data_IF_022944869813
#
_entry.id   IF_022944869813
#
_cell.length_a   1.000
_cell.length_b   1.000
_cell.length_c   1.000
_cell.angle_alpha   90.00
_cell.angle_beta   90.00
_cell.angle_gamma   90.00
#
_symmetry.space_group_name_H-M   'P 1'
#
loop_
_entity.id
_entity.type
_entity.pdbx_description
1 polymer ?
#
# COMPACT_ATOMS: atom_id res chain seq x y z
N UNK A 1 5.33 24.53 7.08
CA UNK A 1 4.11 23.59 6.78
C UNK A 1 4.84 22.24 6.80
N UNK A 2 4.92 21.48 7.15
CA UNK A 2 5.25 20.41 7.17
C UNK A 2 4.86 19.21 6.43
N UNK A 3 5.09 18.52 5.56
CA UNK A 3 4.67 17.35 5.08
C UNK A 3 4.03 16.52 5.93
N UNK A 4 4.34 16.67 7.18
CA UNK A 4 3.50 16.01 8.56
C UNK A 4 2.54 16.98 8.35
N UNK A 5 1.43 16.58 7.66
CA UNK A 5 0.12 17.56 7.87
C UNK A 5 -0.75 17.40 6.72
N UNK A 6 -0.01 16.94 5.60
CA UNK A 6 -0.76 16.61 3.98
C UNK A 6 -0.98 15.48 3.63
N UNK A 7 -1.79 14.69 4.49
CA UNK A 7 -2.58 13.12 4.04
C UNK A 7 -3.02 13.56 2.83
N UNK A 8 -3.20 13.12 1.48
CA UNK A 8 -3.58 13.11 0.50
C UNK A 8 -3.11 13.67 -0.94
N UNK A 9 -1.72 14.23 -0.55
CA UNK A 9 -1.53 15.10 -2.11
C UNK A 9 -0.80 13.96 -2.46
N UNK A 10 -1.00 13.88 -3.65
CA UNK A 10 0.21 12.88 -4.57
C UNK A 10 1.61 13.50 -4.97
N UNK A 11 2.70 12.88 -4.91
CA UNK A 11 4.06 13.31 -5.01
C UNK A 11 4.57 12.63 -6.58
N UNK A 12 3.72 12.11 -7.78
CA UNK A 12 3.62 12.19 -8.69
C UNK A 12 4.84 13.15 -9.60
N UNK A 13 4.61 14.30 -9.39
CA UNK A 13 5.37 15.41 -9.58
C UNK A 13 7.04 15.10 -9.48
N UNK A 14 7.13 14.72 -8.13
CA UNK A 14 8.94 14.29 -7.58
C UNK A 14 9.25 12.72 -8.26
N UNK A 15 8.40 12.39 -9.22
CA UNK A 15 8.50 10.51 -9.54
C UNK A 15 8.03 10.01 -8.79
N UNK A 16 7.54 10.06 -7.61
CA UNK A 16 7.33 8.88 -6.84
C UNK A 16 5.65 8.73 -6.57
N UNK A 17 5.26 7.28 -6.22
CA UNK A 17 3.74 7.11 -5.98
C UNK A 17 3.22 7.88 -5.02
N UNK A 18 3.81 7.99 -4.11
CA UNK A 18 2.96 8.81 -3.00
C UNK A 18 4.26 9.89 -2.34
N UNK A 19 3.82 10.46 -1.20
CA UNK A 19 4.63 11.90 -0.51
C UNK A 19 5.66 10.97 0.79
N UNK A 20 4.69 9.71 1.03
CA UNK A 20 5.29 8.83 1.80
C UNK A 20 6.58 8.18 1.38
N UNK A 21 6.27 7.73 0.12
CA UNK A 21 7.66 6.70 -0.61
C UNK A 21 8.68 7.94 -1.05
N UNK A 22 8.43 9.20 -1.42
CA UNK A 22 9.34 10.41 -1.97
C UNK A 22 10.24 10.17 -0.86
N UNK A 23 9.30 10.85 0.59
CA UNK A 23 9.99 10.88 1.96
C UNK A 23 11.16 9.89 2.11
N UNK A 24 10.66 8.70 2.22
CA UNK A 24 11.71 7.61 2.57
C UNK A 24 12.90 7.49 1.18
N UNK A 25 12.32 7.58 0.26
CA UNK A 25 13.59 7.97 -0.93
C UNK A 25 14.64 8.70 -0.25
N UNK A 26 14.31 9.68 -0.68
CA UNK A 26 15.15 10.95 -0.12
C UNK A 26 15.86 10.94 0.79
N UNK A 27 15.27 10.44 2.03
CA UNK A 27 15.36 10.26 3.21
C UNK A 27 16.83 9.26 3.78
N UNK A 28 16.91 8.10 2.30
CA UNK A 28 17.98 7.22 2.01
C UNK A 28 18.57 7.76 0.79
N UNK A 29 18.89 8.83 0.34
CA UNK A 29 19.28 9.58 -0.78
C UNK A 29 19.28 8.74 -1.67
N UNK A 30 18.22 8.04 -2.06
CA UNK A 30 17.79 7.97 -3.13
C UNK A 30 17.07 8.48 -4.85
N UNK A 31 16.89 9.28 -4.08
CA UNK A 31 16.26 10.64 -4.64
C UNK A 31 16.48 11.07 -4.55
N UNK A 32 17.28 12.96 -5.46
CA UNK A 32 17.73 14.00 -5.12
C UNK A 32 16.50 14.92 -4.78
N UNK A 33 16.64 15.38 -3.65
CA UNK A 33 15.43 16.26 -2.80
C UNK A 33 14.97 17.64 -4.45
N UNK A 34 16.25 17.75 -4.77
CA UNK A 34 16.25 19.02 -5.69
C UNK A 34 15.40 19.05 -7.19
N UNK A 35 14.81 17.61 -7.29
CA UNK A 35 14.32 16.85 -8.23
C UNK A 35 12.29 17.08 -8.07
N UNK A 36 12.26 17.38 -7.21
CA UNK A 36 10.69 17.30 -6.14
C UNK A 36 10.21 19.32 -5.60
N UNK A 37 9.65 19.21 -6.91
CA UNK A 37 8.73 20.90 -6.90
C UNK A 37 8.44 21.47 -5.40
N UNK A 38 8.30 20.47 -4.53
CA UNK A 38 8.54 20.77 -2.88
C UNK A 38 9.42 20.24 -1.67
N UNK A 39 11.14 20.34 -2.83
CA UNK A 39 11.75 20.11 -1.91
C UNK A 39 12.20 21.11 -0.48
N UNK A 40 11.60 22.08 -0.28
CA UNK A 40 12.09 23.09 1.08
C UNK A 40 10.98 22.08 1.95
N UNK A 41 10.46 21.50 1.79
CA UNK A 41 9.12 20.92 2.80
C UNK A 41 9.86 19.74 3.42
N UNK A 42 10.64 18.78 2.16
CA UNK A 42 10.52 17.35 2.93
C UNK A 42 11.55 17.02 4.62
N UNK A 43 10.98 16.78 5.46
CA UNK A 43 11.70 16.41 6.61
C UNK A 43 12.99 15.73 6.33
N UNK A 44 13.77 16.62 6.73
CA UNK A 44 15.43 15.91 7.00
C UNK A 44 15.57 14.80 8.17
N UNK A 45 14.44 14.66 9.12
CA UNK A 45 14.68 13.81 10.45
C UNK A 45 14.20 12.40 9.52
N UNK A 46 15.05 11.57 9.56
CA UNK A 46 15.18 10.00 9.51
C UNK A 46 13.93 9.23 10.92
N UNK A 47 13.17 8.70 10.19
CA UNK A 47 11.88 8.13 10.73
C UNK A 47 13.16 6.83 11.72
N UNK A 48 12.21 7.03 13.04
CA UNK A 48 13.19 6.03 14.34
C UNK A 48 12.41 4.70 13.77
N UNK A 49 13.69 3.70 13.17
CA UNK A 49 13.11 2.25 13.01
C UNK A 49 13.58 1.73 13.83
N UNK A 50 12.69 0.78 15.11
CA UNK A 50 12.91 0.09 16.52
C UNK A 50 13.17 -1.06 15.08
N UNK A 51 13.66 -1.84 15.95
CA UNK A 51 14.10 -3.57 15.71
C UNK A 51 13.06 -3.89 16.18
N UNK A 52 12.75 -5.21 15.23
CA UNK A 52 11.67 -6.25 15.06
C UNK A 52 11.54 -6.92 16.63
N UNK A 53 10.09 -7.02 17.47
CA UNK A 53 10.04 -7.73 18.08
C UNK A 53 9.63 -9.08 17.90
N UNK A 54 10.03 -10.02 18.77
CA UNK A 54 9.79 -11.39 18.62
C UNK A 54 8.38 -11.63 18.73
N UNK A 55 7.49 -12.60 17.85
CA UNK A 55 6.02 -12.89 18.35
C UNK A 55 5.99 -13.30 19.49
N UNK A 56 4.91 -12.67 20.44
CA UNK A 56 4.58 -12.87 21.49
C UNK A 56 2.82 -12.96 21.73
N UNK A 57 2.24 -13.91 22.90
CA UNK A 57 0.79 -13.75 23.17
C UNK A 57 0.89 -14.02 24.50
N UNK A 58 0.13 -12.74 25.07
CA UNK A 58 -0.07 -12.87 26.29
C UNK A 58 -2.10 -12.65 26.62
N UNK A 59 -2.00 -13.03 28.09
CA UNK A 59 -3.20 -12.89 28.61
C UNK A 59 -3.53 -12.02 29.68
N UNK A 60 -3.88 -10.41 29.17
CA UNK A 60 -3.50 -9.30 30.20
C UNK A 60 -4.50 -9.69 31.30
N UNK A 61 -5.82 -10.14 30.99
CA UNK A 61 -6.69 -10.03 32.16
C UNK A 61 -6.64 -12.09 32.81
N UNK A 62 -5.86 -12.81 33.74
CA UNK A 62 -6.04 -13.79 34.23
C UNK A 62 -7.26 -14.37 34.29
N UNK A 63 -8.10 -13.28 35.14
CA UNK A 63 -9.52 -14.05 35.21
C UNK A 63 -10.17 -13.75 34.24
N UNK A 64 -9.71 -13.47 32.95
CA UNK A 64 -10.79 -13.07 31.80
C UNK A 64 -9.75 -13.74 30.94
N UNK A 65 -10.38 -15.25 30.45
CA UNK A 65 -9.71 -16.39 29.90
C UNK A 65 -9.69 -16.31 28.59
N UNK A 66 -10.53 -15.66 27.96
CA UNK A 66 -11.22 -15.72 26.42
C UNK A 66 -10.50 -13.85 26.09
N UNK A 67 -9.85 -13.14 26.80
CA UNK A 67 -8.92 -11.41 26.54
C UNK A 67 -7.77 -12.41 26.14
N UNK A 68 -7.30 -12.41 24.79
CA UNK A 68 -5.52 -12.32 24.91
C UNK A 68 -5.14 -11.62 23.88
N UNK A 69 -3.67 -11.05 23.94
CA UNK A 69 -3.49 -9.46 22.99
C UNK A 69 -2.19 -10.76 22.33
N UNK A 70 -2.04 -10.60 21.09
CA UNK A 70 -0.60 -11.35 19.92
C UNK A 70 -0.37 -10.06 19.53
N UNK A 71 0.81 -9.99 19.81
CA UNK A 71 2.04 -9.08 19.04
C UNK A 71 2.89 -10.24 18.14
N UNK A 72 3.17 -9.39 16.63
CA UNK A 72 3.57 -9.63 15.59
C UNK A 72 4.45 -8.72 15.35
N UNK A 73 5.67 -9.14 14.85
CA UNK A 73 6.36 -7.93 13.53
C UNK A 73 6.37 -8.19 12.38
N UNK A 74 5.54 -7.56 11.69
CA UNK A 74 5.58 -6.86 9.75
C UNK A 74 6.82 -7.37 9.09
N UNK A 75 8.14 -6.48 9.86
CA UNK A 75 9.22 -6.43 9.34
C UNK A 75 10.59 -7.16 9.83
N UNK A 76 11.21 -7.39 9.46
CA UNK A 76 12.27 -8.23 9.53
C UNK A 76 13.92 -8.03 9.40
N UNK A 77 14.53 -7.77 10.02
CA UNK A 77 16.06 -7.27 10.36
C UNK A 77 16.25 -6.01 10.58
N UNK A 78 17.70 -5.59 9.94
CA UNK A 78 17.77 -3.93 10.55
C UNK A 78 16.62 -3.07 9.28
N UNK A 79 15.90 -2.56 9.07
CA UNK A 79 15.19 -1.95 8.22
C UNK A 79 15.79 -0.88 7.72
N UNK A 80 15.79 -0.43 6.68
CA UNK A 80 16.65 0.77 6.04
C UNK A 80 15.48 2.00 5.56
N UNK A 81 14.05 1.27 5.88
CA UNK A 81 13.19 2.52 5.96
C UNK A 81 12.04 2.37 6.58
N UNK A 82 11.24 3.50 6.80
CA UNK A 82 10.09 3.51 7.73
C UNK A 82 9.51 2.19 7.37
N UNK A 83 8.98 1.09 8.22
CA UNK A 83 8.09 -0.43 7.87
C UNK A 83 7.22 -0.63 7.66
N UNK A 84 5.68 0.66 7.82
CA UNK A 84 4.71 0.82 7.51
C UNK A 84 4.59 1.80 6.68
N UNK A 85 3.86 1.80 5.83
CA UNK A 85 2.64 3.33 5.15
C UNK A 85 1.53 2.93 6.02
N UNK A 86 1.12 4.23 7.07
CA UNK A 86 0.07 4.04 7.70
C UNK A 86 -1.47 4.69 6.82
N UNK A 87 -0.92 5.48 5.56
CA UNK A 87 -2.04 5.20 4.77
C UNK A 87 -2.84 4.59 4.43
N UNK A 88 -1.73 3.46 3.43
CA UNK A 88 -2.21 2.28 2.94
C UNK A 88 -3.19 1.11 4.03
N UNK A 89 -2.24 1.21 5.51
CA UNK A 89 -2.54 0.28 6.41
C UNK A 89 -4.09 0.93 6.91
N UNK A 90 -4.76 2.02 6.82
CA UNK A 90 -5.68 2.62 6.85
C UNK A 90 -7.02 2.00 6.15
N UNK A 91 -6.84 2.80 4.72
CA UNK A 91 -7.16 2.08 4.01
C UNK A 91 -7.66 0.61 4.14
N UNK A 92 -6.39 -0.27 3.87
CA UNK A 92 -6.65 -1.77 4.33
C UNK A 92 -7.91 -1.66 5.24
N UNK A 93 -7.72 -1.27 6.43
CA UNK A 93 -8.37 -1.68 7.33
C UNK A 93 -10.09 -1.12 7.45
N UNK A 94 -10.01 -0.43 7.06
CA UNK A 94 -11.49 0.26 6.56
C UNK A 94 -12.19 0.02 4.88
N UNK A 95 -11.34 -1.05 4.25
CA UNK A 95 -12.12 -2.03 3.40
C UNK A 95 -12.56 -3.28 4.18
N UNK A 96 -11.32 -3.61 5.46
CA UNK A 96 -11.93 -4.59 6.33
C UNK A 96 -13.36 -4.59 7.20
N UNK A 97 -13.77 -3.02 6.74
CA UNK A 97 -14.87 -3.13 7.35
C UNK A 97 -14.37 -2.57 9.25
N UNK A 98 -13.28 -1.73 9.53
CA UNK A 98 -12.39 -2.32 10.61
C UNK A 98 -12.38 -0.35 10.68
N UNK A 99 -12.85 0.59 11.19
CA UNK A 99 -12.74 1.71 11.94
C UNK A 99 -11.60 1.71 12.69
N UNK A 100 -10.90 2.55 11.24
CA UNK A 100 -9.23 3.34 11.98
C UNK A 100 -8.95 4.71 12.11
N UNK A 101 -7.66 5.08 12.38
CA UNK A 101 -6.93 6.11 12.57
C UNK A 101 -5.74 6.21 12.54
N UNK A 102 -5.45 7.29 11.86
CA UNK A 102 -3.48 7.24 12.37
C UNK A 102 -3.80 8.49 13.15
N UNK A 103 -2.76 8.20 13.93
CA UNK A 103 -2.20 9.15 14.98
C UNK A 103 -0.91 9.27 15.44
N UNK A 104 -0.71 9.89 16.41
CA UNK A 104 1.22 10.01 16.68
C UNK A 104 1.74 10.42 15.64
N UNK A 105 1.54 11.72 14.72
CA UNK A 105 2.08 12.37 13.44
C UNK A 105 2.39 10.88 12.47
N UNK A 106 1.87 9.87 12.31
CA UNK A 106 1.50 9.03 11.38
C UNK A 106 2.16 7.44 12.09
N UNK A 107 2.96 7.70 12.93
CA UNK A 107 3.38 6.52 13.64
C UNK A 107 2.59 5.48 14.43
N UNK A 108 0.85 5.23 14.35
CA UNK A 108 0.50 4.58 14.89
C UNK A 108 -0.88 4.51 14.41
N UNK A 109 -1.21 3.38 13.46
CA UNK A 109 -2.52 2.97 13.08
C UNK A 109 -3.16 2.17 14.06
N UNK A 110 -4.58 2.61 14.69
CA UNK A 110 -5.69 2.34 15.26
C UNK A 110 -6.56 1.97 14.59
N UNK A 111 -7.40 0.33 14.79
CA UNK A 111 -8.43 -0.06 14.09
C UNK A 111 -9.28 -0.49 15.71
N UNK A 112 -10.59 -0.21 15.32
CA UNK A 112 -11.40 -0.95 16.61
C UNK A 112 -12.44 -1.45 15.92
N UNK A 113 -12.94 -2.55 16.71
CA UNK A 113 -14.15 -3.12 16.43
C UNK A 113 -14.75 -3.62 17.49
N UNK A 114 -16.51 -4.18 18.30
CA UNK A 114 -16.85 -4.52 19.33
C UNK A 114 -15.93 -5.47 20.31
N UNK A 115 -14.94 -5.98 20.05
CA UNK A 115 -14.31 -6.95 20.38
C UNK A 115 -12.70 -7.44 19.69
N UNK A 116 -12.50 -6.24 19.03
CA UNK A 116 -11.31 -6.03 18.61
C UNK A 116 -10.43 -4.84 18.69
N UNK A 117 -9.06 -4.97 18.90
CA UNK A 117 -8.76 -3.92 19.26
C UNK A 117 -6.91 -4.19 18.28
N UNK A 118 -6.51 -3.36 17.21
CA UNK A 118 -5.01 -3.28 16.22
C UNK A 118 -4.57 -1.92 16.34
N UNK A 119 -3.36 -2.43 16.88
CA UNK A 119 -2.44 -1.35 17.29
C UNK A 119 -1.03 -1.72 15.64
N UNK A 120 -0.71 -0.87 14.86
CA UNK A 120 -0.07 -1.09 13.77
C UNK A 120 0.87 0.03 14.04
N UNK A 121 2.30 0.04 14.80
CA UNK A 121 3.30 1.19 15.12
C UNK A 121 3.81 1.27 13.75
N UNK A 122 4.07 2.25 13.72
CA UNK A 122 5.36 2.71 12.64
C UNK A 122 6.82 2.07 12.68
N UNK A 123 7.19 0.87 13.57
CA UNK A 123 8.25 0.50 13.59
C UNK A 123 7.75 -1.07 12.87
N UNK A 124 6.80 -1.51 12.37
CA UNK A 124 6.51 -2.42 12.06
C UNK A 124 5.67 -3.49 12.82
N UNK A 125 5.61 -3.14 14.30
CA UNK A 125 4.81 -4.12 15.21
C UNK A 125 3.59 -4.14 15.34
N UNK A 126 2.51 -4.86 15.28
CA UNK A 126 1.47 -5.44 14.55
C UNK A 126 0.86 -5.71 16.73
N UNK A 127 0.06 -5.21 17.11
CA UNK A 127 -0.39 -5.68 17.99
C UNK A 127 -1.83 -5.91 18.08
N UNK A 128 -2.87 -7.23 18.43
CA UNK A 128 -4.22 -7.51 17.97
C UNK A 128 -4.46 -7.92 19.68
N UNK A 129 -5.70 -7.45 20.14
CA UNK A 129 -6.28 -7.55 21.16
C UNK A 129 -7.81 -8.48 20.88
N UNK A 130 -7.86 -9.07 21.03
CA UNK A 130 -9.04 -10.03 21.31
C UNK A 130 -9.84 -10.80 22.25
N UNK A 131 -11.08 -10.96 22.41
CA UNK A 131 -11.82 -12.03 23.07
C UNK A 131 -12.25 -12.99 23.01
N UNK A 132 -11.32 -13.98 21.62
CA UNK A 132 -11.28 -14.87 20.91
C UNK A 132 -10.61 -16.33 21.82
N UNK A 133 -10.01 -15.77 22.84
CA UNK A 133 -8.83 -16.67 23.66
C UNK A 133 -7.45 -16.71 22.73
N UNK A 134 -6.77 -17.12 23.18
CA UNK A 134 -5.25 -17.22 22.73
C UNK A 134 -5.10 -17.73 21.38
N UNK A 135 -5.27 -18.67 21.27
CA UNK A 135 -5.41 -19.37 19.67
C UNK A 135 -5.78 -18.18 19.50
N UNK A 136 -7.34 -18.71 18.94
CA UNK A 136 -8.03 -17.95 18.10
C UNK A 136 -7.26 -15.91 17.53
N UNK A 137 -7.39 -15.56 19.08
CA UNK A 137 -6.08 -13.80 19.19
C UNK A 137 -5.24 -14.44 18.30
N UNK A 138 -4.02 -15.51 17.92
CA UNK A 138 -3.34 -15.36 17.13
C UNK A 138 -3.47 -15.75 15.88
N UNK A 139 -4.65 -16.85 15.61
CA UNK A 139 -5.07 -16.70 14.24
C UNK A 139 -5.55 -15.44 13.55
N UNK A 140 -6.04 -14.36 13.92
CA UNK A 140 -6.63 -13.01 13.87
C UNK A 140 -5.69 -12.59 13.66
N UNK A 141 -4.36 -12.34 14.78
CA UNK A 141 -3.22 -11.65 14.34
C UNK A 141 -2.77 -11.67 13.37
N UNK A 142 -2.49 -13.12 12.90
CA UNK A 142 -1.80 -13.40 11.29
C UNK A 142 -2.76 -13.05 10.23
N UNK A 143 -4.53 -13.16 10.11
CA UNK A 143 -4.85 -12.74 9.21
C UNK A 143 -5.29 -11.28 9.36
N UNK A 144 -4.73 -10.38 9.89
CA UNK A 144 -4.59 -8.97 10.06
C UNK A 144 -3.73 -8.57 9.70
N UNK A 145 -2.62 -9.41 9.89
CA UNK A 145 -1.21 -9.30 8.69
C UNK A 145 -1.29 -9.50 7.66
N UNK A 146 -1.94 -10.46 7.26
CA UNK A 146 -2.24 -10.66 5.96
C UNK A 146 -2.90 -9.53 5.05
N UNK A 147 -3.67 -9.12 5.50
CA UNK A 147 -5.01 -7.77 5.53
C UNK A 147 -3.75 -6.60 5.44
N UNK A 148 -2.93 -6.48 6.00
CA UNK A 148 -2.40 -5.37 6.05
C UNK A 148 -1.01 -5.08 5.21
N UNK A 149 -0.67 -6.74 5.09
CA UNK A 149 0.70 -6.66 3.89
C UNK A 149 0.70 -5.68 2.89
N UNK A 150 -0.49 -4.83 2.18
CA UNK A 150 -0.50 -3.66 1.28
C UNK A 150 0.79 -2.75 2.29
N UNK A 151 0.68 -2.47 2.86
CA UNK A 151 1.13 -1.37 3.64
C UNK A 151 2.54 -1.59 4.23
N UNK A 152 2.87 -3.13 4.31
CA UNK A 152 4.65 -3.45 4.67
C UNK A 152 5.79 -3.02 3.34
N UNK A 153 6.65 -2.37 4.01
CA UNK A 153 7.87 -1.67 3.11
C UNK A 153 8.98 -2.31 2.29
N UNK A 154 8.67 -2.37 1.21
CA UNK A 154 9.81 -3.17 0.06
C UNK A 154 10.88 -2.63 0.99
N UNK A 155 12.07 -3.17 2.03
CA UNK A 155 13.35 -2.32 2.35
C UNK A 155 14.57 -2.36 1.21
N UNK A 156 14.25 -2.90 0.21
CA UNK A 156 15.01 -2.82 -1.25
C UNK A 156 14.80 -1.22 -2.06
N UNK A 157 13.58 -0.90 -1.94
CA UNK A 157 13.34 0.08 -2.79
C UNK A 157 12.52 1.44 -2.32
N UNK A 158 12.13 1.19 -0.73
CA UNK A 158 11.35 2.06 -0.12
C UNK A 158 10.07 2.53 -0.73
N UNK A 159 9.11 1.18 -1.22
CA UNK A 159 8.14 1.28 -1.48
C UNK A 159 7.56 0.38 -0.97
N UNK A 160 5.99 0.66 -0.78
CA UNK A 160 5.23 -0.25 0.21
C UNK A 160 4.90 -1.86 -0.89
N UNK A 161 4.25 -2.72 0.01
CA UNK A 161 4.12 -3.78 -1.28
C UNK A 161 2.97 -3.22 -1.39
N UNK A 162 2.05 -2.70 -1.63
CA UNK A 162 0.97 -1.99 -2.76
C UNK A 162 1.50 -1.13 -3.55
N UNK A 163 2.50 -0.43 -3.95
CA UNK A 163 3.39 0.61 -4.66
C UNK A 163 4.40 -0.21 -5.41
N UNK A 164 5.09 -1.10 -5.09
CA UNK A 164 5.88 -2.20 -5.64
C UNK A 164 4.53 -2.97 -6.56
N UNK A 165 3.58 -3.31 -5.91
CA UNK A 165 2.75 -4.38 -6.63
C UNK A 165 2.03 -4.03 -7.74
N UNK A 166 1.68 -2.64 -7.61
CA UNK A 166 0.81 -1.56 -8.78
C UNK A 166 2.09 -1.07 -9.65
N UNK A 167 3.42 -1.59 -9.74
CA UNK A 167 4.16 -1.56 -10.86
C UNK A 167 5.53 -0.29 -10.73
N UNK A 168 5.24 0.43 -9.49
CA UNK A 168 6.23 1.41 -9.48
C UNK A 168 7.77 1.19 -9.00
N UNK A 169 7.63 -0.81 -8.25
CA UNK A 169 9.16 -0.93 -8.16
C UNK A 169 9.79 -1.28 -9.04
N UNK A 170 11.13 -2.15 -9.54
CA UNK A 170 11.90 -2.69 -10.17
C UNK A 170 12.05 -4.35 -9.41
N UNK A 171 11.07 -4.68 -8.38
CA UNK A 171 10.75 -5.83 -8.05
C UNK A 171 10.17 -6.61 -9.20
N UNK A 172 10.87 -8.01 -9.55
CA UNK A 172 9.95 -9.28 -10.44
C UNK A 172 8.86 -9.57 -9.96
N UNK A 173 8.85 -9.37 -8.54
CA UNK A 173 7.55 -10.10 -7.65
C UNK A 173 7.11 -9.34 -6.65
N UNK A 174 6.01 -10.24 -6.48
CA UNK A 174 5.47 -10.00 -5.39
C UNK A 174 4.59 -11.11 -4.34
N UNK A 175 4.93 -11.03 -2.95
CA UNK A 175 5.36 -9.65 -2.14
C UNK A 175 7.27 -9.82 -2.47
N UNK A 176 7.38 -8.69 -2.52
CA UNK A 176 8.94 -7.86 -2.54
C UNK A 176 9.52 -8.17 -1.20
N UNK A 177 8.62 -8.39 -0.27
CA UNK A 177 9.19 -8.44 1.35
C UNK A 177 9.33 -10.18 1.76
N UNK A 178 10.42 -10.46 1.73
CA UNK A 178 10.59 -12.08 1.49
C UNK A 178 10.23 -12.74 3.19
N UNK A 179 10.37 -12.26 4.34
CA UNK A 179 9.84 -12.17 5.61
C UNK A 179 8.64 -12.10 5.81
N UNK A 180 8.18 -11.31 4.81
CA UNK A 180 6.55 -11.20 5.06
C UNK A 180 5.69 -12.51 4.78
N UNK A 181 5.80 -12.94 3.62
CA UNK A 181 5.17 -14.36 3.15
C UNK A 181 5.35 -15.61 4.32
N UNK A 182 6.57 -15.49 4.95
CA UNK A 182 7.08 -16.63 6.28
C UNK A 182 5.85 -17.04 7.42
N UNK A 183 5.64 -15.60 8.01
CA UNK A 183 4.73 -15.74 9.28
C UNK A 183 3.33 -15.18 8.99
N UNK A 184 3.12 -14.20 7.87
CA UNK A 184 1.30 -14.13 7.83
C UNK A 184 0.96 -15.49 6.86
N UNK A 185 1.70 -16.21 5.79
CA UNK A 185 1.77 -17.23 5.40
C UNK A 185 1.43 -16.92 3.73
N UNK A 186 1.68 -15.37 3.06
CA UNK A 186 1.60 -14.91 1.94
C UNK A 186 2.87 -15.55 1.01
N UNK A 187 2.00 -16.94 0.11
CA UNK A 187 3.26 -17.11 -0.81
C UNK A 187 2.96 -17.08 -2.53
N UNK A 188 4.49 -16.87 -2.74
CA UNK A 188 4.22 -16.19 -4.26
C UNK A 188 2.97 -17.46 -4.98
N UNK A 189 2.76 -17.08 -6.32
CA UNK A 189 2.33 -18.10 -7.23
C UNK A 189 3.15 -17.82 -8.33
N UNK A 190 3.82 -18.69 -8.82
CA UNK A 190 4.07 -18.50 -10.27
C UNK A 190 3.53 -17.61 -11.48
N UNK A 191 2.59 -17.62 -11.11
CA UNK A 191 1.69 -16.86 -12.55
C UNK A 191 1.88 -14.94 -12.20
N UNK A 192 1.85 -14.79 -13.80
CA UNK A 192 1.61 -13.22 -14.18
C UNK A 192 0.48 -12.49 -13.56
N UNK A 193 0.16 -11.68 -13.28
CA UNK A 193 -0.66 -10.85 -12.99
C UNK A 193 -1.75 -11.03 -14.19
N UNK A 194 -1.22 -10.50 -15.61
CA UNK A 194 -1.71 -10.92 -16.99
C UNK A 194 -2.32 -12.34 -17.14
N UNK A 195 -1.44 -13.28 -16.31
CA UNK A 195 -2.60 -14.57 -16.98
C UNK A 195 -3.35 -15.11 -15.50
N UNK A 196 -3.76 -14.64 -14.63
CA UNK A 196 -4.17 -14.66 -13.53
C UNK A 196 -5.88 -14.22 -14.39
N UNK A 197 -5.60 -13.08 -14.91
CA UNK A 197 -6.67 -12.12 -14.99
C UNK A 197 -7.62 -12.87 -16.26
N UNK A 198 -6.98 -13.69 -17.02
CA UNK A 198 -7.52 -14.65 -18.03
C UNK A 198 -8.41 -15.70 -17.46
N UNK A 199 -8.13 -15.98 -16.03
CA UNK A 199 -8.55 -17.72 -15.34
C UNK A 199 -9.57 -17.39 -14.24
N UNK A 200 -9.44 -16.04 -13.76
CA UNK A 200 -10.29 -15.56 -12.61
C UNK A 200 -10.97 -14.34 -12.79
N UNK A 201 -12.37 -14.70 -13.12
CA UNK A 201 -13.48 -13.88 -13.10
C UNK A 201 -13.52 -13.09 -12.21
N UNK A 202 -13.51 -12.92 -10.79
CA UNK A 202 -13.87 -12.75 -9.62
C UNK A 202 -12.89 -11.30 -9.23
N UNK A 203 -11.42 -11.57 -10.15
CA UNK A 203 -10.41 -10.81 -10.06
C UNK A 203 -10.82 -9.86 -11.37
N UNK A 204 -11.09 -10.53 -12.76
CA UNK A 204 -11.12 -9.58 -13.47
C UNK A 204 -12.44 -8.82 -13.12
N UNK A 205 -13.70 -9.24 -12.48
CA UNK A 205 -14.41 -8.15 -12.32
C UNK A 205 -14.35 -7.24 -11.49
N UNK A 206 -13.31 -7.21 -10.33
CA UNK A 206 -12.59 -6.42 -9.66
C UNK A 206 -12.06 -5.13 -10.31
N UNK A 207 -10.83 -5.42 -11.31
CA UNK A 207 -10.14 -4.93 -12.25
C UNK A 207 -11.39 -4.16 -13.02
N UNK A 208 -12.10 -4.69 -13.56
CA UNK A 208 -13.36 -3.95 -14.29
C UNK A 208 -14.02 -2.83 -13.45
N UNK A 209 -13.96 -3.11 -12.09
CA UNK A 209 -15.17 -2.13 -11.02
C UNK A 209 -13.79 -0.69 -11.03
N UNK A 210 -12.62 -1.04 -11.27
CA UNK A 210 -11.31 0.25 -11.36
C UNK A 210 -11.73 1.24 -12.51
N UNK A 211 -12.00 0.31 -13.26
CA UNK A 211 -12.03 1.11 -14.87
C UNK A 211 -13.47 2.43 -14.78
N UNK A 212 -14.16 1.97 -14.07
CA UNK A 212 -15.35 3.28 -13.71
C UNK A 212 -15.07 3.66 -12.80
N UNK A 213 -13.57 4.09 -11.98
CA UNK A 213 -13.29 4.37 -10.55
C UNK A 213 -13.69 3.90 -8.91
N UNK A 214 -14.38 2.29 -9.48
CA UNK A 214 -14.88 1.98 -7.84
C UNK A 214 -13.97 1.13 -7.21
N UNK A 215 -13.45 1.75 -6.47
CA UNK A 215 -11.82 1.37 -5.66
C UNK A 215 -12.49 0.89 -4.41
N UNK A 216 -13.14 0.91 -3.97
CA UNK A 216 -13.68 0.16 -2.85
C UNK A 216 -14.17 -1.48 -2.97
N UNK A 217 -14.54 -1.53 -3.82
CA UNK A 217 -15.03 -3.25 -4.20
C UNK A 217 -13.71 -3.69 -4.68
N UNK A 218 -12.85 -3.29 -5.58
CA UNK A 218 -11.93 -3.98 -5.55
C UNK A 218 -10.75 -3.98 -4.49
N UNK A 219 -10.71 -2.97 -3.93
CA UNK A 219 -9.83 -3.16 -1.78
C UNK A 219 -11.21 -4.25 -1.17
N UNK A 220 -11.88 -4.27 -1.04
CA UNK A 220 -12.61 -5.18 -0.35
C UNK A 220 -12.39 -6.96 -1.32
N UNK A 221 -12.38 -7.12 -2.44
CA UNK A 221 -11.77 -8.06 -2.95
C UNK A 221 -10.28 -8.35 -2.45
N UNK A 222 -9.59 -7.40 -2.98
CA UNK A 222 -8.12 -7.64 -2.00
C UNK A 222 -7.95 -7.93 -0.50
N UNK A 223 -8.84 -7.58 -0.16
CA UNK A 223 -9.10 -8.02 1.24
C UNK A 223 -9.54 -9.66 1.25
N UNK A 224 -10.61 -9.96 1.24
CA UNK A 224 -11.01 -11.23 1.04
C UNK A 224 -10.13 -12.13 0.39
N UNK A 225 -9.11 -11.86 -0.41
CA UNK A 225 -7.90 -12.68 -1.16
C UNK A 225 -6.91 -13.04 -0.10
N UNK A 226 -6.68 -11.46 0.70
CA UNK A 226 -5.48 -11.42 1.40
C UNK A 226 -5.51 -12.28 2.63
N UNK A 227 -7.42 -12.23 3.08
CA UNK A 227 -7.44 -12.87 4.11
C UNK A 227 -7.18 -14.39 3.82
N UNK A 228 -7.85 -14.72 2.62
CA UNK A 228 -7.23 -16.60 2.16
C UNK A 228 -5.85 -16.96 1.99
N UNK A 229 -5.05 -15.49 2.20
CA UNK A 229 -3.35 -16.28 1.91
C UNK A 229 -2.82 -16.04 0.10
N UNK A 230 -4.29 -15.34 -0.63
CA UNK A 230 -4.04 -15.49 -1.79
C UNK A 230 -3.23 -13.91 -2.35
N UNK A 231 -2.16 -13.93 -2.74
CA UNK A 231 -1.11 -13.03 -3.02
C UNK A 231 -1.71 -12.35 -4.17
N UNK A 232 -2.34 -12.56 -5.06
CA UNK A 232 -3.05 -11.15 -5.99
C UNK A 232 -4.00 -10.49 -5.64
N UNK A 233 -4.27 -10.69 -4.03
CA UNK A 233 -4.82 -9.60 -3.40
C UNK A 233 -3.75 -8.25 -3.30
N UNK A 234 -2.24 -8.76 -3.04
CA UNK A 234 -1.14 -7.18 -2.57
C UNK A 234 -1.49 -6.45 -4.46
N UNK A 235 -1.96 -7.48 -5.10
CA UNK A 235 -1.71 -6.28 -6.59
C UNK A 235 -2.81 -5.86 -7.04
N UNK A 236 -3.88 -6.36 -6.62
CA UNK A 236 -5.35 -5.41 -6.58
C UNK A 236 -5.46 -4.50 -5.62
N UNK A 237 -5.09 -4.81 -4.41
CA UNK A 237 -4.68 -3.67 -3.45
C UNK A 237 -3.50 -2.60 -4.10
N UNK A 238 -3.04 -2.68 -4.64
CA UNK A 238 -2.17 -1.69 -5.40
C UNK A 238 -2.27 -0.92 -6.17
N UNK A 239 -3.21 -1.73 -7.71
CA UNK A 239 -4.13 -1.30 -8.58
C UNK A 239 -4.67 -0.32 -7.52
N UNK A 240 -5.91 -0.47 -7.10
CA UNK A 240 -7.10 0.39 -6.18
C UNK A 240 -6.51 1.36 -5.43
N UNK A 241 -5.36 1.44 -4.66
CA UNK A 241 -4.79 2.38 -4.20
C UNK A 241 -4.40 3.38 -5.23
N UNK A 242 -3.46 3.15 -6.17
CA UNK A 242 -3.09 3.75 -7.18
C UNK A 242 -4.03 4.70 -8.08
N UNK A 243 -5.48 3.70 -8.25
CA UNK A 243 -6.90 4.33 -9.14
C UNK A 243 -7.05 5.45 -8.02
N UNK A 244 -7.06 5.25 -6.92
CA UNK A 244 -7.72 6.33 -6.13
C UNK A 244 -7.22 7.74 -6.02
N UNK A 245 -5.44 7.60 -5.95
CA UNK A 245 -4.65 9.02 -5.80
C UNK A 245 -5.20 9.37 -7.28
N UNK A 246 -5.11 8.62 -8.17
CA UNK A 246 -5.56 9.72 -9.65
C UNK A 246 -7.14 10.03 -9.62
N UNK A 247 -7.84 9.35 -8.85
CA UNK A 247 -9.13 10.08 -8.79
C UNK A 247 -8.87 11.24 -7.75
N UNK A 248 -8.01 11.54 -7.07
CA UNK A 248 -8.09 12.62 -5.86
C UNK A 248 -6.67 13.49 -6.47
N UNK A 249 -6.31 12.87 -7.31
CA UNK A 249 -5.73 14.08 -8.32
C UNK A 249 -6.27 14.86 -9.27
N UNK A 250 -7.13 13.96 -9.85
CA UNK A 250 -8.21 14.40 -11.48
C UNK A 250 -10.19 13.74 -10.67
N UNK A 251 -9.80 14.67 -10.26
CA UNK A 251 -11.82 14.60 -9.63
C UNK A 251 -12.65 14.02 -10.89
N UNK A 252 -12.54 15.09 -11.37
CA UNK A 252 -13.33 15.08 -12.68
C UNK A 252 -13.00 14.45 -14.04
N UNK A 253 -12.09 13.67 -13.88
CA UNK A 253 -11.03 12.18 -14.75
C UNK A 253 -11.45 12.76 -16.04
N UNK A 254 -10.51 13.83 -16.18
CA UNK A 254 -10.37 14.66 -17.68
C UNK A 254 -9.12 13.54 -18.64
N UNK A 255 -8.06 12.92 -17.60
CA UNK A 255 -7.50 11.98 -18.11
C UNK A 255 -7.21 10.93 -17.91
N UNK A 256 -8.78 10.14 -17.27
CA UNK A 256 -8.81 8.88 -16.56
C UNK A 256 -9.13 7.90 -17.62
N UNK A 257 -8.74 8.40 -19.00
CA UNK A 257 -9.14 7.50 -20.09
C UNK A 257 -7.87 6.87 -20.07
N UNK A 258 -6.62 6.67 -20.33
CA UNK A 258 -5.43 6.35 -20.14
C UNK A 258 -5.24 5.19 -19.24
N UNK A 259 -5.84 5.75 -17.76
CA UNK A 259 -5.62 4.40 -16.64
C UNK A 259 -6.80 3.33 -17.16
N UNK A 260 -7.92 3.74 -17.56
CA UNK A 260 -8.87 2.60 -17.73
C UNK A 260 -8.46 2.04 -19.33
N UNK A 261 -8.06 2.39 -19.65
CA UNK A 261 -7.15 1.63 -21.28
C UNK A 261 -6.24 0.84 -20.34
N UNK A 262 -5.28 1.42 -19.11
CA UNK A 262 -3.86 0.45 -19.18
C UNK A 262 -4.73 -0.48 -18.20
N UNK A 263 -5.51 -0.19 -17.61
CA UNK A 263 -6.53 -1.77 -16.74
C UNK A 263 -7.00 -2.46 -17.79
N UNK A 264 -7.58 -2.28 -19.04
CA UNK A 264 -8.06 -3.40 -19.72
C UNK A 264 -7.06 -4.53 -20.81
N UNK A 265 -5.45 -3.73 -19.94
CA UNK A 265 -4.19 -4.87 -20.77
C UNK A 265 -4.17 -3.63 -21.86
N UNK A 266 -4.38 -2.94 -22.40
CA UNK A 266 -3.96 -2.12 -23.64
C UNK A 266 -2.51 -1.84 -23.60
N UNK A 267 -1.65 -1.75 -24.04
CA UNK A 267 -0.27 -1.10 -23.99
C UNK A 267 -0.38 0.25 -24.53
N UNK A 268 -0.55 1.05 -23.53
CA UNK A 268 -0.72 2.75 -23.72
C UNK A 268 0.73 3.17 -22.80
N UNK A 269 1.65 2.32 -23.05
CA UNK A 269 3.37 3.21 -22.55
C UNK A 269 3.89 4.26 -23.28
N UNK A 270 3.57 4.31 -24.67
CA UNK A 270 3.98 5.49 -25.19
C UNK A 270 3.14 6.27 -24.83
N UNK A 271 2.59 6.35 -24.99
CA UNK A 271 1.27 7.67 -25.07
C UNK A 271 0.98 8.76 -23.62
N UNK A 272 1.08 7.57 -22.22
CA UNK A 272 1.44 7.82 -20.89
C UNK A 272 2.77 8.43 -21.07
N UNK A 273 3.96 7.97 -21.78
CA UNK A 273 4.98 8.69 -21.07
C UNK A 273 5.00 10.12 -21.98
N UNK A 274 4.47 10.16 -23.58
CA UNK A 274 3.93 11.80 -24.08
C UNK A 274 3.31 12.60 -22.77
N UNK A 275 2.56 12.25 -22.09
CA UNK A 275 1.25 12.61 -21.69
C UNK A 275 2.11 13.04 -20.24
N UNK A 276 2.99 12.26 -19.70
CA UNK A 276 3.28 12.84 -18.73
C UNK A 276 4.48 13.68 -18.75
N UNK A 277 5.51 13.64 -19.59
CA UNK A 277 6.26 14.99 -20.26
C UNK A 277 5.50 16.35 -20.62
N UNK A 278 4.49 16.12 -21.57
CA UNK A 278 3.81 17.49 -21.62
C UNK A 278 3.17 17.95 -20.40
N UNK A 279 2.67 17.22 -19.31
CA UNK A 279 2.19 17.57 -17.94
C UNK A 279 3.54 18.20 -17.10
N UNK A 280 4.71 17.62 -17.69
CA UNK A 280 5.84 18.53 -17.09
C UNK A 280 6.34 19.71 -16.80
N UNK A 281 5.28 20.34 -18.24
CA UNK A 281 5.99 21.55 -19.12
C UNK A 281 4.85 22.66 -18.32
N UNK A 282 3.64 22.11 -17.80
CA UNK A 282 2.41 22.80 -17.47
C UNK A 282 3.20 23.52 -16.33
N UNK A 283 2.75 25.24 -15.92
CA UNK A 283 3.38 26.15 -15.38
C UNK A 283 2.09 25.78 -13.70
N UNK A 284 0.84 25.99 -13.92
CA UNK A 284 0.21 25.74 -12.82
C UNK A 284 0.79 24.05 -12.13
N UNK A 285 1.15 24.50 -10.84
CA UNK A 285 1.19 22.89 -10.35
C UNK A 285 -0.08 21.90 -10.26
N UNK A 286 -0.88 22.73 -9.67
CA UNK A 286 -2.44 21.83 -9.30
C UNK A 286 -2.68 20.99 -11.02
N UNK A 287 -2.42 21.59 -12.16
CA UNK A 287 -2.94 21.39 -13.47
C UNK A 287 -1.95 20.52 -14.05
N UNK A 288 -0.58 20.59 -13.86
CA UNK A 288 0.45 19.86 -14.00
C UNK A 288 -0.07 18.43 -13.20
N UNK A 289 0.07 18.23 -12.05
CA UNK A 289 -0.44 17.14 -11.27
C UNK A 289 -1.94 16.17 -11.30
N UNK A 290 -2.83 16.63 -11.77
CA UNK A 290 -4.23 16.37 -12.70
C UNK A 290 -3.36 15.64 -13.67
N UNK A 291 -2.77 16.43 -14.81
CA UNK A 291 -2.66 15.54 -15.92
C UNK A 291 -1.39 14.48 -15.97
N UNK A 292 -0.36 15.03 -14.79
CA UNK A 292 0.90 13.91 -14.69
C UNK A 292 -0.21 12.57 -14.10
N UNK A 293 -0.76 12.36 -12.87
CA UNK A 293 -0.46 11.75 -12.27
C UNK A 293 -1.67 10.76 -12.83
N UNK A 294 -2.59 10.55 -14.12
CA UNK A 294 -3.03 9.53 -14.38
C UNK A 294 -2.16 8.60 -15.53
N UNK A 295 -0.82 9.79 -16.25
CA UNK A 295 -0.59 9.13 -17.12
C UNK A 295 0.85 8.34 -16.36
N UNK A 296 1.19 8.97 -15.44
CA UNK A 296 2.08 7.99 -13.82
C UNK A 296 1.91 7.01 -13.91
N UNK A 297 0.35 6.58 -13.85
CA UNK A 297 -0.51 5.14 -13.22
C UNK A 297 -0.67 4.46 -13.64
N UNK A 298 -0.83 4.72 -15.59
CA UNK A 298 -1.10 3.87 -16.46
C UNK A 298 0.30 3.34 -16.50
N UNK A 299 1.10 4.11 -16.85
CA UNK A 299 2.59 3.52 -16.95
C UNK A 299 2.87 2.50 -16.00
N UNK A 300 2.60 2.61 -14.48
CA UNK A 300 2.65 1.73 -13.77
C UNK A 300 2.03 0.16 -13.27
N UNK A 301 0.75 0.75 -13.85
CA UNK A 301 -0.34 -0.39 -14.34
C UNK A 301 0.16 -1.59 -15.74
N UNK A 302 0.66 -0.54 -16.80
CA UNK A 302 1.07 -2.02 -17.75
C UNK A 302 1.97 -2.45 -17.15
N UNK A 303 3.27 -1.66 -16.32
CA UNK A 303 4.34 -2.47 -15.59
C UNK A 303 3.81 -3.90 -14.76
N UNK A 304 2.98 -3.32 -14.19
CA UNK A 304 2.43 -4.42 -13.36
C UNK A 304 1.57 -6.00 -13.85
N UNK A 305 0.84 -5.83 -14.97
CA UNK A 305 0.46 -6.64 -15.67
C UNK A 305 1.70 -8.33 -15.83
N UNK A 306 2.91 -7.49 -16.05
CA UNK A 306 4.26 -8.24 -16.54
C UNK A 306 4.40 -9.20 -15.19
N UNK A 307 4.40 -8.55 -13.98
CA UNK A 307 5.20 -9.13 -12.86
C UNK A 307 4.33 -10.63 -12.19
N UNK A 308 5.38 -11.47 -11.47
CA UNK A 308 5.21 -12.48 -11.03
C UNK A 308 4.41 -12.08 -9.53
N UNK A 309 3.65 -13.24 -9.16
CA UNK A 309 2.75 -12.77 -7.64
C UNK A 309 3.04 -14.18 -7.04
#
# INVERSE_FOLDING_TARGET
MSWAGLPGRDCGLCGAPSCAAALRMTSAGLMDPSSCPFADRVPTVRPWIAKPAPPSVITPCPSDRRLAEASLSLVFGEARFSPVDPLIAREMLEAWGVDSKVTLRGQLVIGEGPQLRIHLFGSGRLVVRSRLGREGTVELAVRIGRILSPAVVCQGEGLSEAESAAGWGDAPEIPCSPGLGQYVGLFRVGSTAGDLLRGDSDLADAVQSLRSGSTSEALAEAVSRLERGDPSGLWLAGLAVEVERCLRADPEREHFDLVAEALSGADVAAEAEERAEEARSIRDPEEAARALRPALAALAIVRSFSRRL
#
